data_IF_274553083396
#
_entry.id   IF_274553083396
#
_cell.length_a   1.000
_cell.length_b   1.000
_cell.length_c   1.000
_cell.angle_alpha   90.00
_cell.angle_beta   90.00
_cell.angle_gamma   90.00
#
_symmetry.space_group_name_H-M   'P 1'
#
loop_
_entity.id
_entity.type
_entity.pdbx_description
1 polymer ?
#
# COMPACT_ATOMS: atom_id res chain seq x y z
N UNK A 1 -4.03 -21.96 -5.62
CA UNK A 1 -3.50 -21.26 -6.72
C UNK A 1 -2.10 -20.27 -6.18
N UNK A 2 -1.36 -20.16 -7.19
CA UNK A 2 -0.18 -19.14 -6.52
C UNK A 2 -0.26 -17.80 -6.96
N UNK A 3 -0.27 -17.21 -6.02
CA UNK A 3 -0.32 -15.92 -5.81
C UNK A 3 1.19 -15.17 -5.65
N UNK A 4 1.04 -14.04 -6.29
CA UNK A 4 1.88 -12.91 -6.15
C UNK A 4 1.67 -11.73 -5.84
N UNK A 5 2.74 -11.55 -4.76
CA UNK A 5 2.38 -9.68 -4.34
C UNK A 5 3.63 -9.59 -4.01
N UNK A 6 3.95 -7.80 -4.69
CA UNK A 6 4.71 -7.01 -4.65
C UNK A 6 4.82 -5.24 -4.09
N UNK A 7 5.48 -5.44 -3.36
CA UNK A 7 5.32 -4.32 -2.14
C UNK A 7 6.86 -4.00 -2.19
N UNK A 8 6.92 -2.32 -2.13
CA UNK A 8 7.94 -1.41 -1.40
C UNK A 8 7.33 -0.83 -0.20
N UNK A 9 6.50 -1.72 0.37
CA UNK A 9 6.09 -0.93 2.19
C UNK A 9 6.20 -2.75 2.38
N UNK A 10 7.03 -2.85 3.34
CA UNK A 10 7.45 -3.93 3.97
C UNK A 10 8.52 -3.78 5.56
N UNK A 11 8.33 -4.84 6.28
CA UNK A 11 8.89 -4.51 7.84
C UNK A 11 10.61 -4.28 7.24
N UNK A 12 11.03 -3.63 7.98
CA UNK A 12 10.43 -2.82 9.36
C UNK A 12 9.89 -1.55 9.40
N UNK A 13 9.25 -1.37 8.28
CA UNK A 13 7.62 -0.46 8.41
C UNK A 13 6.54 -0.98 9.52
N UNK A 14 6.28 0.39 10.04
CA UNK A 14 5.12 0.14 11.11
C UNK A 14 3.98 1.17 9.86
N UNK A 15 3.19 0.80 9.63
CA UNK A 15 2.08 1.35 8.52
C UNK A 15 1.17 0.33 8.34
N UNK A 16 -0.07 0.47 8.27
CA UNK A 16 -1.27 0.27 7.35
C UNK A 16 -1.24 -0.56 6.23
N UNK A 17 -0.19 -0.51 5.08
CA UNK A 17 -0.06 -1.00 4.27
C UNK A 17 0.46 -2.32 4.76
N UNK A 18 1.63 -2.17 5.56
CA UNK A 18 2.45 -3.32 5.48
C UNK A 18 1.82 -4.61 6.36
N UNK A 19 0.95 -4.09 7.41
CA UNK A 19 0.22 -4.82 8.70
C UNK A 19 -1.10 -5.79 7.24
N UNK A 20 -1.65 -4.73 6.62
CA UNK A 20 -2.97 -5.17 5.29
C UNK A 20 -2.18 -6.18 4.66
N UNK A 21 -1.32 -5.99 4.28
CA UNK A 21 -0.41 -7.22 3.11
C UNK A 21 0.23 -8.48 3.88
N UNK A 22 0.12 -8.15 5.09
CA UNK A 22 0.93 -9.38 6.01
C UNK A 22 -0.36 -10.36 6.52
N UNK A 23 -0.98 -9.79 6.98
CA UNK A 23 -2.69 -10.12 7.28
C UNK A 23 -3.36 -10.70 5.59
N UNK A 24 -3.43 -10.26 4.53
CA UNK A 24 -4.12 -10.72 3.38
C UNK A 24 -3.07 -11.57 2.85
N UNK A 25 -1.76 -11.92 3.05
CA UNK A 25 -0.67 -13.19 3.07
C UNK A 25 -0.90 -14.61 3.68
N UNK A 26 -1.33 -13.96 4.92
CA UNK A 26 -1.38 -15.21 5.70
C UNK A 26 -2.79 -15.20 6.09
N UNK A 27 -3.61 -14.66 5.30
CA UNK A 27 -5.16 -15.66 5.12
C UNK A 27 -5.03 -16.17 3.51
N UNK A 28 -4.03 -15.32 2.46
CA UNK A 28 -4.28 -16.69 1.33
C UNK A 28 -3.84 -17.84 1.88
N UNK A 29 -2.89 -17.94 2.84
CA UNK A 29 -2.26 -18.94 2.80
C UNK A 29 -2.88 -19.95 4.01
N UNK A 30 -3.89 -19.88 4.82
CA UNK A 30 -5.21 -20.20 5.46
C UNK A 30 -5.66 -20.62 4.25
N UNK A 31 -6.05 -19.95 3.50
CA UNK A 31 -7.22 -20.64 2.67
C UNK A 31 -6.25 -21.43 1.43
N UNK A 32 -5.38 -22.16 1.69
CA UNK A 32 -4.72 -23.25 0.71
C UNK A 32 -4.12 -22.46 -0.70
N UNK A 33 -3.89 -21.22 -0.87
CA UNK A 33 -3.44 -20.40 -1.45
C UNK A 33 -1.30 -20.61 -1.50
N UNK A 34 -0.82 -20.71 -2.40
CA UNK A 34 0.87 -20.62 -2.20
C UNK A 34 0.50 -19.09 -2.52
N UNK A 35 1.65 -18.33 -1.95
CA UNK A 35 1.67 -17.11 -1.73
C UNK A 35 3.15 -17.15 -1.64
N UNK A 36 3.53 -15.74 -2.47
CA UNK A 36 5.14 -15.31 -3.08
C UNK A 36 5.11 -13.98 -2.56
N UNK A 37 5.93 -13.42 -1.43
CA UNK A 37 5.90 -12.11 -1.51
C UNK A 37 7.08 -11.88 -1.70
N UNK A 38 7.66 -10.11 -2.65
CA UNK A 38 8.40 -9.50 -3.34
C UNK A 38 8.80 -8.52 -2.46
N UNK A 39 9.72 -7.97 -1.49
CA UNK A 39 9.37 -7.05 -0.55
C UNK A 39 11.10 -6.61 -0.71
N UNK A 40 11.00 -5.44 -0.22
CA UNK A 40 12.50 -4.84 -0.48
C UNK A 40 13.66 -5.17 0.33
N UNK A 41 13.17 -5.88 1.21
CA UNK A 41 14.45 -7.33 1.98
C UNK A 41 15.16 -8.11 1.56
N UNK A 42 14.42 -8.30 -0.11
CA UNK A 42 15.00 -9.40 -1.10
C UNK A 42 16.12 -8.32 -2.34
N UNK A 43 16.94 -7.29 -1.81
CA UNK A 43 17.11 -6.03 -2.51
C UNK A 43 17.91 -5.27 -1.89
N UNK A 44 19.49 -5.19 -2.40
CA UNK A 44 20.29 -3.82 -1.94
C UNK A 44 19.24 -2.78 -1.85
N UNK A 45 18.76 -1.72 -1.30
CA UNK A 45 17.73 -0.40 -1.06
C UNK A 45 18.59 0.59 -0.29
N UNK A 46 18.30 1.88 -0.44
CA UNK A 46 18.55 2.85 -0.29
C UNK A 46 17.20 3.93 0.71
N UNK A 47 17.67 4.25 1.93
CA UNK A 47 16.38 5.27 2.27
C UNK A 47 15.67 6.41 1.69
N UNK A 48 14.45 6.28 1.07
CA UNK A 48 13.34 7.30 1.03
C UNK A 48 14.10 8.68 1.78
N UNK A 49 14.45 9.88 1.00
CA UNK A 49 15.27 11.05 1.67
C UNK A 49 14.58 11.37 2.00
N UNK A 50 13.14 11.67 2.69
CA UNK A 50 12.02 12.09 3.09
C UNK A 50 11.68 11.57 3.97
N UNK A 51 11.59 10.27 3.96
CA UNK A 51 11.38 9.15 4.91
C UNK A 51 12.39 8.03 4.85
N UNK A 52 13.31 8.15 5.75
CA UNK A 52 14.46 6.62 5.21
C UNK A 52 13.91 5.53 5.48
N UNK A 53 12.73 4.91 6.69
CA UNK A 53 12.22 4.33 6.86
C UNK A 53 11.48 3.19 5.81
N UNK A 54 11.56 4.05 4.53
CA UNK A 54 11.08 3.49 3.48
C UNK A 54 11.88 3.13 2.24
N UNK A 55 12.54 1.89 1.97
CA UNK A 55 13.58 1.03 1.53
C UNK A 55 13.35 1.74 -0.31
N UNK A 56 13.97 2.21 -0.87
CA UNK A 56 14.07 2.06 -1.97
C UNK A 56 14.88 0.92 -2.89
N UNK A 57 14.21 -0.26 -3.42
CA UNK A 57 15.03 -1.05 -3.76
C UNK A 57 15.84 -0.65 -5.07
N UNK A 58 17.47 -0.96 -5.37
CA UNK A 58 18.24 -0.42 -6.14
C UNK A 58 17.91 -1.67 -7.88
N UNK A 59 17.62 -1.15 -8.80
CA UNK A 59 17.68 -2.08 -9.95
C UNK A 59 16.82 -3.28 -9.87
N UNK A 60 16.01 -3.64 -9.05
CA UNK A 60 14.93 -4.69 -9.07
C UNK A 60 14.60 -5.45 -10.38
N UNK A 61 14.89 -5.11 -11.25
CA UNK A 61 14.09 -5.33 -12.80
C UNK A 61 14.47 -7.20 -13.09
N UNK A 62 15.71 -7.46 -12.80
CA UNK A 62 15.78 -8.74 -13.18
C UNK A 62 15.93 -9.65 -12.35
N UNK A 63 15.86 -9.33 -10.88
CA UNK A 63 15.26 -9.90 -10.26
C UNK A 63 13.75 -10.17 -9.50
N UNK A 64 13.12 -9.22 -10.04
CA UNK A 64 11.59 -9.15 -9.95
C UNK A 64 11.17 -10.13 -11.39
N UNK A 65 11.94 -9.80 -12.51
CA UNK A 65 11.51 -11.10 -14.10
C UNK A 65 12.05 -12.32 -13.33
N UNK A 66 12.97 -12.88 -12.85
CA UNK A 66 13.08 -14.31 -12.71
C UNK A 66 12.44 -14.54 -11.55
N UNK A 67 11.99 -13.95 -10.26
CA UNK A 67 10.84 -14.25 -9.17
C UNK A 67 9.22 -14.74 -10.25
N UNK A 68 9.15 -13.93 -10.69
CA UNK A 68 7.84 -13.92 -11.65
C UNK A 68 7.69 -15.27 -11.93
N UNK A 69 8.57 -14.84 -13.38
CA UNK A 69 8.84 -16.16 -14.26
C UNK A 69 9.32 -17.49 -13.45
N UNK A 70 9.49 -17.71 -12.65
CA UNK A 70 10.16 -18.98 -11.93
C UNK A 70 9.05 -19.45 -10.74
N UNK A 71 8.29 -18.50 -10.30
CA UNK A 71 6.75 -18.78 -9.78
C UNK A 71 5.80 -19.26 -10.53
N UNK A 72 5.72 -17.92 -11.92
CA UNK A 72 4.86 -18.61 -12.69
C UNK A 72 3.27 -17.88 -11.91
N UNK A 73 3.00 -16.94 -11.43
CA UNK A 73 1.78 -16.54 -10.46
C UNK A 73 0.69 -16.98 -11.63
N UNK A 74 -0.16 -17.75 -10.80
CA UNK A 74 -1.87 -16.99 -11.56
C UNK A 74 -2.53 -16.16 -11.19
N UNK A 75 -2.17 -15.43 -10.39
CA UNK A 75 -2.73 -13.97 -9.77
C UNK A 75 -1.20 -13.05 -9.28
N UNK A 76 -1.58 -12.06 -9.89
CA UNK A 76 -0.21 -10.91 -9.25
C UNK A 76 -1.03 -9.40 -8.83
N UNK A 77 -0.54 -9.15 -7.77
CA UNK A 77 -1.17 -7.88 -7.08
C UNK A 77 0.52 -7.07 -7.17
N UNK A 78 0.02 -5.97 -7.68
CA UNK A 78 1.00 -4.91 -7.37
C UNK A 78 0.52 -3.64 -6.09
N UNK A 79 1.09 -3.82 -5.28
CA UNK A 79 0.75 -3.12 -3.87
C UNK A 79 0.33 -1.77 -3.79
N UNK A 80 2.10 -1.30 -4.31
CA UNK A 80 2.60 -0.06 -4.47
C UNK A 80 3.37 0.42 -5.66
N UNK A 81 3.87 1.88 -5.31
CA UNK A 81 4.12 2.37 -6.86
C UNK A 81 5.88 2.58 -7.13
N UNK A 82 6.30 2.09 -5.81
CA UNK A 82 7.53 2.32 -5.61
C UNK A 82 9.01 1.63 -6.88
N UNK A 83 10.23 1.81 -6.39
CA UNK A 83 10.68 0.43 -7.52
C UNK A 83 10.72 -0.95 -8.09
N UNK A 84 10.33 -1.50 -6.97
CA UNK A 84 9.24 -3.06 -7.15
C UNK A 84 8.08 -2.66 -7.79
N UNK A 85 7.36 -2.04 -7.88
CA UNK A 85 5.86 -2.32 -8.64
C UNK A 85 5.75 -1.97 -9.38
N UNK A 86 6.76 -0.78 -10.03
CA UNK A 86 7.27 -0.01 -11.44
C UNK A 86 7.88 -1.15 -12.62
N UNK A 87 8.63 -2.17 -11.86
CA UNK A 87 9.40 -2.88 -12.30
C UNK A 87 8.35 -4.10 -12.50
N UNK A 88 7.48 -5.21 -11.75
CA UNK A 88 7.07 -5.85 -12.21
C UNK A 88 5.63 -5.27 -13.26
N UNK A 89 5.03 -3.70 -13.08
CA UNK A 89 4.33 -3.61 -13.89
C UNK A 89 4.75 -3.36 -15.16
N UNK A 90 6.03 -3.15 -15.32
CA UNK A 90 6.49 -3.13 -16.63
C UNK A 90 6.88 -4.63 -17.48
N UNK A 91 7.57 -5.60 -16.72
CA UNK A 91 7.26 -6.94 -17.11
C UNK A 91 6.37 -7.26 -17.02
N UNK A 92 5.35 -7.32 -16.51
CA UNK A 92 4.00 -7.88 -16.47
C UNK A 92 2.81 -7.15 -18.35
N UNK A 93 3.62 -6.13 -18.25
CA UNK A 93 3.47 -5.70 -19.92
C UNK A 93 3.97 -5.89 -20.92
N UNK A 94 5.17 -6.55 -20.57
CA UNK A 94 5.67 -6.86 -21.99
C UNK A 94 5.45 -8.22 -21.77
N UNK A 95 4.67 -9.46 -21.15
CA UNK A 95 4.89 -10.54 -21.03
C UNK A 95 3.34 -10.90 -21.72
N UNK A 96 2.36 -9.87 -21.09
CA UNK A 96 0.54 -9.90 -21.85
C UNK A 96 0.24 -10.17 -20.63
N UNK A 97 0.87 -10.55 -19.22
CA UNK A 97 0.02 -10.93 -17.81
C UNK A 97 -0.90 -10.00 -17.18
N UNK A 98 -2.07 -10.21 -16.69
CA UNK A 98 -2.98 -9.56 -16.05
C UNK A 98 -2.40 -9.35 -14.38
N UNK A 99 -2.92 -8.16 -13.73
CA UNK A 99 -1.73 -7.83 -12.45
C UNK A 99 -3.32 -6.73 -12.42
N UNK A 100 -3.63 -6.64 -11.16
CA UNK A 100 -4.08 -5.93 -10.36
C UNK A 100 -3.12 -4.88 -9.48
N UNK A 101 -3.75 -4.11 -9.03
CA UNK A 101 -3.01 -2.79 -8.33
C UNK A 101 -3.84 -2.02 -7.25
N UNK A 102 -3.23 -1.72 -6.03
CA UNK A 102 -3.97 -1.27 -5.03
C UNK A 102 -3.30 0.27 -4.54
N UNK A 103 -4.58 1.29 -4.68
CA UNK A 103 -4.27 2.45 -3.88
C UNK A 103 -4.25 2.49 -2.20
N UNK A 104 -3.52 2.75 -1.90
CA UNK A 104 -3.26 2.46 -0.67
C UNK A 104 -2.95 3.92 0.19
N UNK A 105 -2.64 5.08 -0.25
CA UNK A 105 -2.04 6.19 -0.02
C UNK A 105 -2.69 7.50 -0.97
N UNK A 106 -2.88 8.74 -0.19
CA UNK A 106 -3.48 9.47 -0.90
C UNK A 106 -2.04 10.77 -1.17
N UNK A 107 -0.90 9.89 -1.95
CA UNK A 107 0.17 10.49 -2.29
C UNK A 107 -0.22 12.08 -3.02
N UNK A 108 -1.08 12.15 -3.81
CA UNK A 108 -1.13 13.50 -4.82
C UNK A 108 -1.13 14.61 -3.47
N UNK A 109 -1.77 14.47 -2.08
CA UNK A 109 -2.31 15.47 -1.05
C UNK A 109 -0.36 14.88 -0.37
N UNK A 110 -0.42 14.36 0.38
CA UNK A 110 0.81 14.18 0.48
C UNK A 110 2.15 15.01 -0.26
N UNK A 111 2.20 15.09 -1.43
CA UNK A 111 3.28 15.62 -2.07
C UNK A 111 3.44 16.95 -2.16
N UNK A 112 1.72 17.19 -2.49
CA UNK A 112 1.43 18.73 -2.42
C UNK A 112 1.81 19.89 -1.07
N UNK A 113 1.64 19.06 0.05
CA UNK A 113 2.36 19.77 1.31
C UNK A 113 3.31 19.27 1.63
N UNK A 114 4.40 18.81 0.73
CA UNK A 114 5.66 18.82 0.99
C UNK A 114 6.48 19.76 -0.28
N UNK A 115 5.56 19.43 -1.09
CA UNK A 115 6.43 20.22 -2.40
C UNK A 115 5.47 20.67 -3.76
N UNK A 116 5.81 21.75 -3.48
CA UNK A 116 4.77 23.18 -4.82
C UNK A 116 4.78 21.86 -5.95
N UNK A 117 4.28 20.71 -5.82
CA UNK A 117 3.64 19.73 -6.87
C UNK A 117 2.25 19.84 -7.50
N UNK A 118 1.76 20.31 -8.49
CA UNK A 118 0.48 20.43 -9.21
C UNK A 118 -0.77 18.95 -9.11
N UNK A 119 -1.62 18.93 -8.17
CA UNK A 119 -2.07 17.98 -7.99
C UNK A 119 -2.13 17.17 -9.49
N UNK A 120 -2.79 18.02 -10.69
CA UNK A 120 -3.15 17.24 -11.84
C UNK A 120 -1.20 16.18 -12.08
N UNK A 121 -0.54 16.56 -11.91
CA UNK A 121 0.68 15.98 -12.40
C UNK A 121 0.61 14.96 -11.90
N UNK A 122 0.67 15.05 -9.99
CA UNK A 122 0.79 13.29 -9.79
C UNK A 122 -0.67 12.72 -9.64
N UNK A 123 -1.79 13.03 -9.98
CA UNK A 123 -2.99 11.99 -10.66
C UNK A 123 -2.83 11.54 -12.18
N UNK A 124 -2.29 12.03 -13.06
CA UNK A 124 -1.50 12.26 -14.21
C UNK A 124 -0.63 10.57 -13.94
N UNK A 125 0.35 10.71 -13.08
CA UNK A 125 1.18 10.03 -13.16
C UNK A 125 0.71 8.68 -12.35
N UNK A 126 -0.02 8.43 -11.52
CA UNK A 126 -1.09 7.04 -10.46
C UNK A 126 -2.25 6.85 -11.73
N UNK A 127 -2.50 7.66 -12.34
CA UNK A 127 -3.72 7.12 -13.22
C UNK A 127 -2.75 6.35 -14.60
N UNK A 128 -1.77 6.74 -14.89
CA UNK A 128 -0.80 5.82 -15.96
C UNK A 128 -0.42 4.62 -14.89
N UNK A 129 0.10 4.82 -13.84
CA UNK A 129 0.49 3.50 -13.10
C UNK A 129 -0.82 2.52 -12.91
N UNK A 130 -1.57 3.25 -12.62
CA UNK A 130 -2.93 2.16 -12.15
C UNK A 130 -3.74 1.53 -13.18
N UNK A 131 -4.19 2.46 -14.31
CA UNK A 131 -4.73 2.51 -15.71
C UNK A 131 -4.00 1.18 -16.45
N UNK A 132 -3.58 0.63 -16.09
CA UNK A 132 -2.52 -0.28 -16.74
C UNK A 132 -3.18 -2.09 -16.83
N UNK A 133 -3.76 -1.74 -14.68
CA UNK A 133 -4.02 -2.85 -14.33
C UNK A 133 -5.58 -3.43 -14.52
N UNK A 134 -5.85 -4.67 -14.60
CA UNK A 134 -7.07 -5.01 -14.50
C UNK A 134 -8.27 -4.50 -13.58
N UNK A 135 -7.68 -4.19 -12.51
CA UNK A 135 -8.63 -3.46 -11.10
C UNK A 135 -7.45 -3.09 -10.41
N UNK A 136 -7.97 -1.86 -10.16
CA UNK A 136 -7.17 -0.65 -9.10
C UNK A 136 -8.24 -1.00 -7.68
N UNK A 137 -8.03 -1.52 -6.73
CA UNK A 137 -8.33 -1.51 -5.25
C UNK A 137 -8.34 -0.40 -4.58
N UNK A 138 -9.69 0.08 -3.89
CA UNK A 138 -9.98 1.21 -2.89
C UNK A 138 -10.49 1.15 -1.91
N UNK A 139 -9.87 1.34 -0.66
CA UNK A 139 -10.55 1.00 0.70
C UNK A 139 -12.06 2.03 0.93
N UNK A 140 -12.13 2.84 0.17
CA UNK A 140 -13.42 3.13 0.80
C UNK A 140 -14.19 4.17 -0.64
N UNK A 141 -15.54 3.67 -0.45
CA UNK A 141 -16.08 4.96 -1.57
C UNK A 141 -15.45 6.38 -1.63
N UNK A 142 -15.41 7.25 -0.80
CA UNK A 142 -15.02 8.30 -1.10
C UNK A 142 -13.90 8.41 -2.05
N UNK A 143 -12.62 7.39 -1.50
CA UNK A 143 -11.36 7.50 -2.14
C UNK A 143 -11.87 7.41 -3.71
N UNK A 144 -13.08 6.27 -3.94
CA UNK A 144 -13.32 5.92 -5.36
C UNK A 144 -13.97 6.84 -5.95
N UNK A 145 -14.60 8.04 -5.47
CA UNK A 145 -15.18 8.87 -6.05
C UNK A 145 -14.57 10.16 -6.91
N UNK A 146 -13.22 10.46 -5.70
CA UNK A 146 -12.14 11.24 -5.93
C UNK A 146 -11.20 10.96 -7.28
N UNK A 147 -11.42 9.41 -6.66
CA UNK A 147 -9.95 8.95 -8.25
C UNK A 147 -11.00 8.49 -9.39
N UNK A 148 -12.22 8.66 -9.24
CA UNK A 148 -13.20 8.36 -10.59
C UNK A 148 -13.43 9.97 -11.63
N UNK A 149 -13.46 10.98 -10.24
CA UNK A 149 -12.90 12.22 -10.80
C UNK A 149 -12.31 12.72 -11.78
N UNK A 150 -11.17 11.95 -10.81
CA UNK A 150 -9.59 11.96 -11.63
C UNK A 150 -8.65 11.17 -12.82
N UNK A 151 -10.13 10.40 -13.31
CA UNK A 151 -10.68 9.65 -14.86
C UNK A 151 -10.15 8.27 -14.74
N UNK A 152 -9.54 7.84 -13.66
CA UNK A 152 -9.56 6.20 -13.29
C UNK A 152 -10.74 5.75 -13.46
N UNK A 153 -10.74 4.46 -14.27
CA UNK A 153 -11.91 3.67 -14.49
C UNK A 153 -12.04 2.25 -14.48
N UNK A 154 -10.82 1.35 -13.64
CA UNK A 154 -10.60 0.37 -13.34
C UNK A 154 -11.04 0.44 -12.10
N UNK A 155 -11.64 0.74 -11.19
CA UNK A 155 -11.67 1.40 -9.77
C UNK A 155 -12.49 -0.12 -9.21
N UNK A 156 -11.98 -0.74 -8.02
CA UNK A 156 -12.88 -1.85 -7.41
C UNK A 156 -12.74 -1.69 -5.66
N UNK A 157 -13.82 -1.51 -4.99
CA UNK A 157 -13.75 -1.47 -3.48
C UNK A 157 -12.64 -2.59 -2.96
N UNK A 158 -12.34 -2.33 -2.44
CA UNK A 158 -11.58 -3.87 -1.24
C UNK A 158 -11.58 -3.11 0.25
N UNK A 159 -12.68 -3.57 1.07
CA UNK A 159 -12.56 -3.35 2.36
C UNK A 159 -11.26 -4.18 3.22
N UNK A 160 -10.45 -3.54 4.03
CA UNK A 160 -9.67 -4.13 4.79
C UNK A 160 -10.64 -4.76 5.74
N UNK A 161 -9.78 -5.69 6.53
CA UNK A 161 -10.41 -6.83 7.61
C UNK A 161 -9.86 -6.09 9.03
N UNK A 162 -10.05 -6.76 10.02
CA UNK A 162 -9.83 -6.00 11.29
C UNK A 162 -9.77 -7.76 11.79
N UNK A 163 -8.98 -7.70 12.67
CA UNK A 163 -8.58 -8.64 13.32
C UNK A 163 -9.60 -8.68 14.92
N UNK A 164 -10.31 -8.99 14.72
CA UNK A 164 -11.59 -9.73 15.57
C UNK A 164 -11.61 -10.19 16.76
N UNK A 165 -10.21 -10.92 17.12
CA UNK A 165 -9.72 -11.64 18.30
C UNK A 165 -9.10 -10.53 18.93
N UNK A 166 -8.28 -9.76 18.36
CA UNK A 166 -7.94 -8.88 19.01
C UNK A 166 -8.37 -7.45 19.00
N UNK A 167 -9.21 -6.95 18.37
CA UNK A 167 -10.12 -5.81 18.81
C UNK A 167 -11.33 -5.90 18.72
N UNK A 168 -11.42 -6.48 20.31
CA UNK A 168 -12.89 -6.63 21.02
C UNK A 168 -13.21 -5.98 21.87
N UNK A 169 -14.72 -5.52 22.28
CA UNK A 169 -14.53 -4.87 23.60
C UNK A 169 -14.04 -5.64 24.91
N UNK A 170 -13.40 -4.62 25.56
CA UNK A 170 -12.78 -4.66 26.96
C UNK A 170 -13.08 -3.88 28.19
N UNK A 171 -13.07 -4.07 29.29
CA UNK A 171 -13.54 -3.33 30.33
C UNK A 171 -12.69 -2.56 30.05
N UNK A 172 -13.21 -0.86 30.51
CA UNK A 172 -12.13 0.70 29.83
C UNK A 172 -11.38 0.55 31.02
N UNK A 173 -10.96 -0.27 31.90
CA UNK A 173 -10.08 0.11 33.44
C UNK A 173 -8.89 0.24 32.63
N UNK A 174 -8.02 0.03 31.82
CA UNK A 174 -6.83 0.78 31.27
C UNK A 174 -6.03 1.43 31.91
N UNK A 175 -6.65 3.05 31.88
CA UNK A 175 -6.13 3.93 32.23
C UNK A 175 -7.20 4.66 33.47
N UNK A 176 -6.74 5.48 34.25
CA UNK A 176 -6.93 5.75 35.56
C UNK A 176 -6.97 8.05 35.48
N UNK A 177 -7.83 7.65 34.16
CA UNK A 177 -7.39 9.10 33.98
C UNK A 177 -8.92 9.63 33.74
N UNK A 178 -8.94 11.00 34.05
CA UNK A 178 -10.62 11.17 33.80
C UNK A 178 -10.72 11.22 33.17
N UNK A 179 -12.39 11.28 32.90
CA UNK A 179 -13.26 10.80 31.45
C UNK A 179 -13.62 12.18 31.24
N UNK A 180 -14.39 12.45 29.94
CA UNK A 180 -13.95 11.76 28.36
C UNK A 180 -12.39 11.70 28.45
N UNK A 181 -12.08 10.82 28.07
CA UNK A 181 -10.56 10.01 27.56
C UNK A 181 -10.57 10.22 25.84
N UNK A 182 -9.76 11.88 25.25
CA UNK A 182 -9.01 11.77 24.11
C UNK A 182 -7.76 11.02 23.84
N UNK A 183 -7.50 10.19 22.78
CA UNK A 183 -6.06 9.31 22.38
C UNK A 183 -5.83 9.59 20.89
N UNK A 184 -4.45 9.84 20.72
CA UNK A 184 -4.05 9.62 19.50
C UNK A 184 -3.36 8.86 19.52
N UNK A 185 -3.28 7.96 18.68
CA UNK A 185 -2.46 6.59 17.93
C UNK A 185 -2.24 6.47 16.76
N UNK A 186 -0.44 6.94 16.81
CA UNK A 186 -0.30 6.73 14.76
C UNK A 186 0.95 7.93 15.00
N UNK A 187 1.82 7.46 13.69
CA UNK A 187 2.97 8.35 13.49
C UNK A 187 2.64 10.14 13.80
N UNK A 188 3.78 10.43 14.64
CA UNK A 188 4.11 11.86 14.70
C UNK A 188 4.35 12.31 13.00
N UNK A 189 3.38 13.17 12.62
CA UNK A 189 3.68 13.32 10.96
C UNK A 189 2.65 14.88 10.56
N UNK A 190 3.05 15.60 9.53
CA UNK A 190 2.58 16.60 9.52
C UNK A 190 1.02 16.78 8.88
N UNK A 191 1.43 15.13 7.94
CA UNK A 191 -0.38 15.21 7.52
C UNK A 191 -1.17 14.86 8.51
N UNK A 192 -0.78 14.27 9.66
CA UNK A 192 -2.10 13.76 10.89
C UNK A 192 -2.40 15.09 11.41
N UNK A 193 -2.14 16.10 10.88
CA UNK A 193 -2.49 17.23 12.00
C UNK A 193 -2.45 17.28 13.52
N UNK A 194 -1.52 16.75 14.04
CA UNK A 194 -1.55 16.60 15.18
C UNK A 194 -1.90 17.93 15.77
N UNK A 195 -0.95 18.91 15.72
CA UNK A 195 -1.43 20.40 16.65
C UNK A 195 -2.93 20.58 16.47
N UNK A 196 -3.97 20.31 15.84
CA UNK A 196 -5.37 20.43 16.18
C UNK A 196 -5.48 19.30 16.64
N UNK A 197 -5.35 18.68 17.26
CA UNK A 197 -5.81 17.47 18.43
C UNK A 197 -5.47 18.09 19.67
N UNK A 198 -4.31 18.92 19.11
CA UNK A 198 -3.51 19.53 20.78
C UNK A 198 -4.24 20.77 21.38
N UNK A 199 -5.23 21.22 20.49
CA UNK A 199 -6.37 22.22 20.71
C UNK A 199 -7.13 22.04 20.93
N UNK A 200 -7.79 21.09 21.02
CA UNK A 200 -9.07 20.06 21.04
C UNK A 200 -9.61 20.59 22.81
#
# INVERSE_FOLDING_TARGET
MRIMIVTDAWFPQTNGVVSTLAQTAAWLGRFGHEVRLITPQDFKSVGCPTYPEIRLSLLPYAKVKSSIIEFAPQALHIATEGPLGLAARRICLRHGMRFTTSYHTQFPQYLRARFPMPLSVSYRALRWFHGAAARCMVSTASVRRDLAAHGFQNLSTWHRGVDTGLFKPHPKEFLSLPRPIAAYVGRVAVEKNIDAFLKM
#
